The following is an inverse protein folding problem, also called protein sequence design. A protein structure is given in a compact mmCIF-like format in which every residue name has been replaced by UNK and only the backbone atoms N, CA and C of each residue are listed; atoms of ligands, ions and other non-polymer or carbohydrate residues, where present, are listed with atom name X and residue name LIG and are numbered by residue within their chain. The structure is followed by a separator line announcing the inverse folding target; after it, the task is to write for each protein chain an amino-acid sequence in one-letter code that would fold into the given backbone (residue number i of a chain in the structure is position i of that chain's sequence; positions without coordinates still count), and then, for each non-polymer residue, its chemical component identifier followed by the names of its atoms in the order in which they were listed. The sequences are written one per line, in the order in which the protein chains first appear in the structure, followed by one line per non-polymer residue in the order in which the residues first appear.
data_IF_524140518921
#
_entry.id   IF_524140518921
#
_cell.length_a   1.000
_cell.length_b   1.000
_cell.length_c   1.000
_cell.angle_alpha   90.00
_cell.angle_beta   90.00
_cell.angle_gamma   90.00
#
_symmetry.space_group_name_H-M   'P 1'
#
loop_
_entity.id
_entity.type
_entity.pdbx_description
1 polymer ?
#
# COMPACT_ATOMS: atom_id res chain seq x y z
N UNK A 1 -34.19 -0.27 -21.75
CA UNK A 1 -32.98 -0.28 -22.37
C UNK A 1 -32.41 1.16 -23.14
N UNK A 2 -31.75 1.70 -21.96
CA UNK A 2 -30.96 2.60 -22.54
C UNK A 2 -29.29 2.43 -22.57
N UNK A 3 -28.78 2.77 -23.94
CA UNK A 3 -27.62 2.57 -24.49
C UNK A 3 -26.84 4.34 -23.82
N UNK A 4 -26.15 4.05 -23.34
CA UNK A 4 -25.46 5.00 -22.79
C UNK A 4 -24.22 5.02 -23.83
N UNK A 5 -24.74 5.90 -25.02
CA UNK A 5 -23.17 6.02 -26.21
C UNK A 5 -22.91 7.69 -25.84
N UNK A 6 -22.00 7.81 -24.99
CA UNK A 6 -21.70 8.94 -24.49
C UNK A 6 -19.56 9.56 -25.08
N UNK A 7 -19.83 10.04 -26.60
CA UNK A 7 -18.68 10.21 -27.01
C UNK A 7 -18.14 11.26 -25.73
N UNK A 8 -17.08 11.03 -25.48
CA UNK A 8 -16.18 12.17 -24.48
C UNK A 8 -14.77 12.09 -25.39
N UNK A 9 -15.13 13.11 -26.30
CA UNK A 9 -14.04 13.99 -26.88
C UNK A 9 -12.64 14.37 -25.98
N UNK A 10 -11.83 14.26 -25.61
CA UNK A 10 -10.58 13.80 -24.62
C UNK A 10 -10.42 15.62 -24.71
N UNK A 11 -10.38 16.07 -22.92
CA UNK A 11 -9.30 17.20 -22.69
C UNK A 11 -8.51 16.61 -21.54
N UNK A 12 -6.87 16.37 -21.87
CA UNK A 12 -6.42 16.73 -20.94
C UNK A 12 -6.55 17.78 -19.50
N UNK A 13 -5.96 17.00 -18.72
CA UNK A 13 -6.18 17.96 -17.25
C UNK A 13 -6.48 17.38 -15.59
N UNK A 14 -5.74 16.38 -15.61
CA UNK A 14 -5.41 15.80 -14.19
C UNK A 14 -3.96 15.17 -14.40
N UNK A 15 -2.97 16.43 -13.93
CA UNK A 15 -1.91 16.47 -12.81
C UNK A 15 -2.04 16.67 -11.75
N UNK A 16 -1.88 16.48 -10.41
CA UNK A 16 -2.51 17.50 -9.30
C UNK A 16 -3.02 16.38 -8.11
N UNK A 17 -2.78 15.39 -7.62
CA UNK A 17 -2.34 15.82 -6.39
C UNK A 17 -1.61 14.43 -5.49
N UNK A 18 -0.87 14.72 -5.39
CA UNK A 18 0.04 13.66 -5.05
C UNK A 18 -0.28 12.77 -3.96
N UNK A 19 -0.79 11.48 -3.84
CA UNK A 19 -1.31 10.70 -2.91
C UNK A 19 -1.88 9.14 -3.12
N UNK A 20 -1.12 8.99 -4.59
CA UNK A 20 -1.13 7.27 -5.28
C UNK A 20 -0.03 6.75 -4.77
N UNK A 21 0.65 6.37 -3.51
CA UNK A 21 2.27 5.61 -3.33
C UNK A 21 1.92 4.80 -2.36
N UNK A 22 0.44 4.44 -1.75
CA UNK A 22 -0.05 3.57 -1.11
C UNK A 22 -1.25 2.45 -1.56
N UNK A 23 -0.80 1.52 -1.90
CA UNK A 23 -2.16 0.74 -2.04
C UNK A 23 -3.37 0.48 -0.33
N UNK A 24 -3.85 1.58 -0.29
CA UNK A 24 -4.24 1.56 0.86
C UNK A 24 -5.88 1.38 0.78
N UNK A 25 -6.54 0.74 1.36
CA UNK A 25 -8.10 0.38 1.49
C UNK A 25 -8.14 0.99 2.44
N UNK A 26 -8.98 2.27 2.76
CA UNK A 26 -9.21 2.74 3.38
C UNK A 26 -10.31 2.73 3.95
N UNK A 27 -10.93 1.13 4.73
CA UNK A 27 -12.16 1.14 4.82
C UNK A 27 -12.46 1.71 6.32
N UNK A 28 -13.36 2.81 5.36
CA UNK A 28 -14.78 3.10 6.27
C UNK A 28 -15.15 2.14 6.18
N UNK A 29 -16.03 1.87 7.44
CA UNK A 29 -17.24 0.95 7.25
C UNK A 29 -18.46 1.04 6.75
N UNK A 30 -18.54 0.99 5.50
CA UNK A 30 -19.44 1.57 4.81
C UNK A 30 -20.61 0.10 5.00
N UNK A 31 -21.55 -0.28 5.33
CA UNK A 31 -22.66 -1.18 4.83
C UNK A 31 -23.02 -1.14 3.05
N UNK A 32 -22.38 -2.56 2.59
CA UNK A 32 -22.24 -2.17 1.42
C UNK A 32 -21.94 -3.68 1.10
N UNK A 33 -22.74 -4.78 0.30
CA UNK A 33 -22.43 -6.05 0.15
C UNK A 33 -20.68 -6.07 -0.72
N UNK A 34 -19.69 -6.93 -0.04
CA UNK A 34 -18.71 -6.89 -0.21
C UNK A 34 -18.07 -7.83 -1.14
N UNK A 35 -18.32 -6.93 -2.70
CA UNK A 35 -17.64 -7.85 -3.88
C UNK A 35 -16.12 -7.75 -3.77
N UNK A 36 -16.15 -8.97 -3.55
CA UNK A 36 -13.95 -9.24 -3.95
C UNK A 36 -13.42 -9.12 -5.31
N UNK A 37 -13.35 -7.93 -5.77
CA UNK A 37 -12.83 -8.05 -6.65
C UNK A 37 -11.22 -8.91 -6.68
N UNK A 38 -10.70 -9.79 -7.55
CA UNK A 38 -9.79 -10.32 -7.67
C UNK A 38 -8.67 -9.59 -8.09
N UNK A 39 -7.10 -9.79 -7.62
CA UNK A 39 -6.20 -8.97 -8.02
C UNK A 39 -5.77 -9.37 -9.47
N UNK A 40 -5.14 -8.72 -10.44
CA UNK A 40 -4.48 -9.41 -11.74
C UNK A 40 -3.68 -10.40 -11.70
N UNK A 41 -4.39 -10.98 -12.89
CA UNK A 41 -4.16 -12.46 -13.01
C UNK A 41 -2.80 -12.71 -13.38
N UNK A 42 -1.93 -11.42 -14.34
CA UNK A 42 -1.16 -11.40 -14.58
C UNK A 42 -0.67 -11.83 -16.06
N UNK A 43 -1.64 -12.16 -16.78
CA UNK A 43 -2.23 -13.26 -18.21
C UNK A 43 -3.51 -11.91 -18.70
N UNK A 44 -3.01 -11.72 -20.27
CA UNK A 44 -4.45 -11.76 -21.10
C UNK A 44 -5.33 -12.66 -21.33
N UNK A 45 -6.62 -12.66 -20.92
CA UNK A 45 -7.78 -13.62 -20.68
C UNK A 45 -7.94 -14.34 -22.24
N UNK A 46 -7.51 -13.79 -23.24
CA UNK A 46 -7.68 -13.96 -24.51
C UNK A 46 -6.97 -14.63 -25.69
N UNK A 47 -5.73 -14.28 -25.34
CA UNK A 47 -4.42 -14.74 -25.61
C UNK A 47 -3.34 -15.77 -24.55
N UNK A 48 -3.67 -15.65 -23.29
CA UNK A 48 -3.41 -16.21 -22.40
C UNK A 48 -1.40 -15.74 -22.11
N UNK A 49 -1.63 -14.67 -22.53
CA UNK A 49 0.01 -14.22 -22.95
C UNK A 49 0.50 -13.08 -21.53
N UNK A 50 1.50 -13.36 -20.86
CA UNK A 50 1.68 -12.80 -19.64
C UNK A 50 2.05 -11.52 -20.10
N UNK A 51 1.88 -10.45 -18.99
CA UNK A 51 1.94 -8.83 -19.25
C UNK A 51 3.14 -8.82 -18.49
N UNK A 52 4.16 -7.60 -19.31
CA UNK A 52 5.49 -7.63 -18.64
C UNK A 52 5.31 -6.09 -18.20
N UNK A 53 6.18 -6.13 -17.50
CA UNK A 53 6.27 -4.91 -15.98
C UNK A 53 5.70 -4.25 -16.97
N UNK A 54 5.31 -2.37 -16.23
CA UNK A 54 4.53 -1.40 -16.45
C UNK A 54 3.69 -1.87 -17.68
N UNK A 55 3.27 -2.98 -18.48
CA UNK A 55 2.72 -3.28 -19.45
C UNK A 55 0.72 -2.04 -19.29
N UNK A 56 0.51 -1.54 -20.41
CA UNK A 56 -0.73 -1.07 -20.05
C UNK A 56 -1.44 -2.32 -20.66
N UNK A 57 -2.51 -2.60 -19.67
CA UNK A 57 -3.82 -3.67 -20.04
C UNK A 57 -5.27 -3.08 -19.51
N UNK A 58 -6.26 -3.93 -20.06
CA UNK A 58 -7.74 -3.51 -19.43
C UNK A 58 -8.37 -4.54 -18.26
N UNK A 59 -8.38 -3.94 -17.22
CA UNK A 59 -9.18 -4.62 -16.51
C UNK A 59 -10.40 -4.56 -16.35
N UNK A 60 -11.14 -6.17 -16.28
CA UNK A 60 -12.67 -5.95 -17.10
C UNK A 60 -13.34 -6.89 -15.69
N UNK A 61 -14.23 -5.98 -15.06
CA UNK A 61 -15.41 -6.90 -14.16
C UNK A 61 -16.42 -7.31 -14.90
N UNK A 62 -16.57 -9.02 -14.87
CA UNK A 62 -17.16 -10.16 -15.70
C UNK A 62 -18.18 -10.36 -14.74
N UNK A 63 -19.64 -10.04 -14.83
CA UNK A 63 -20.67 -11.14 -14.46
C UNK A 63 -21.00 -12.30 -14.96
N UNK A 64 -21.09 -13.40 -13.93
CA UNK A 64 -21.78 -14.54 -14.45
C UNK A 64 -22.77 -15.17 -13.64
N UNK A 65 -24.31 -15.67 -14.65
CA UNK A 65 -25.11 -16.57 -14.09
C UNK A 65 -24.32 -17.28 -12.98
N UNK A 66 -24.33 -17.05 -11.43
CA UNK A 66 -24.09 -18.44 -10.42
C UNK A 66 -22.92 -18.28 -9.79
N UNK A 67 -21.96 -17.50 -10.60
CA UNK A 67 -20.76 -17.04 -10.44
C UNK A 67 -20.58 -16.04 -9.23
N UNK A 68 -21.27 -14.87 -10.02
CA UNK A 68 -20.97 -13.57 -9.83
C UNK A 68 -20.23 -12.70 -10.17
N UNK A 69 -19.63 -11.64 -9.63
CA UNK A 69 -18.94 -10.71 -10.16
C UNK A 69 -17.14 -11.34 -10.14
N UNK A 70 -16.58 -10.85 -11.11
CA UNK A 70 -15.38 -11.72 -11.34
C UNK A 70 -14.53 -10.70 -11.79
N UNK A 71 -13.07 -10.92 -12.06
CA UNK A 71 -12.21 -9.49 -12.50
C UNK A 71 -11.10 -10.50 -13.88
N UNK A 72 -11.48 -9.96 -14.97
CA UNK A 72 -10.48 -10.54 -16.03
C UNK A 72 -9.79 -9.57 -16.88
N UNK A 73 -8.40 -9.79 -17.18
CA UNK A 73 -7.79 -8.42 -17.87
C UNK A 73 -7.29 -9.16 -19.08
N UNK A 74 -7.11 -8.44 -20.22
CA UNK A 74 -7.12 -8.25 -21.80
C UNK A 74 -5.88 -7.32 -21.44
N UNK A 75 -5.20 -7.54 -22.77
CA UNK A 75 -4.27 -6.74 -23.46
C UNK A 75 -4.93 -5.77 -24.27
N UNK A 76 -4.15 -4.55 -24.29
CA UNK A 76 -4.87 -3.37 -25.19
C UNK A 76 -5.86 -3.77 -26.28
N UNK A 77 -4.72 -4.73 -26.70
CA UNK A 77 -4.64 -5.21 -28.44
C UNK A 77 -5.87 -5.94 -28.42
N UNK A 78 -6.38 -7.76 -27.20
CA UNK A 78 -7.08 -7.94 -27.98
C UNK A 78 -8.42 -7.26 -27.30
N UNK A 79 -8.22 -6.34 -26.51
CA UNK A 79 -9.66 -5.48 -25.86
C UNK A 79 -10.36 -4.96 -27.10
N UNK A 80 -9.60 -3.85 -28.01
CA UNK A 80 -9.53 -3.24 -29.05
C UNK A 80 -10.24 -4.32 -30.54
N UNK A 81 -9.31 -5.68 -30.32
CA UNK A 81 -9.90 -6.66 -31.32
C UNK A 81 -11.35 -6.74 -31.23
N UNK A 82 -12.18 -6.58 -30.01
CA UNK A 82 -12.86 -7.04 -29.78
C UNK A 82 -13.30 -8.36 -28.77
N UNK A 83 -12.37 -8.90 -28.48
CA UNK A 83 -12.53 -9.77 -27.22
C UNK A 83 -13.40 -9.54 -26.12
N UNK A 84 -13.89 -9.91 -25.80
CA UNK A 84 -14.45 -9.96 -24.70
C UNK A 84 -15.31 -11.68 -23.93
N UNK A 85 -15.65 -11.88 -22.61
CA UNK A 85 -16.13 -12.95 -22.64
C UNK A 85 -17.50 -13.39 -23.22
N UNK A 86 -17.76 -14.97 -23.33
CA UNK A 86 -18.64 -15.56 -23.76
C UNK A 86 -19.59 -15.46 -22.88
N UNK A 87 -21.11 -15.41 -24.21
CA UNK A 87 -22.24 -15.39 -23.20
C UNK A 87 -22.23 -16.95 -22.29
N UNK A 88 -22.85 -17.21 -21.08
CA UNK A 88 -23.98 -16.30 -20.73
C UNK A 88 -23.43 -14.88 -19.94
N UNK A 89 -21.97 -15.10 -19.79
CA UNK A 89 -21.15 -13.92 -18.79
C UNK A 89 -20.88 -12.64 -19.77
N UNK A 90 -21.41 -11.37 -18.96
CA UNK A 90 -21.24 -9.90 -19.66
C UNK A 90 -20.00 -8.93 -18.67
N UNK A 91 -19.48 -8.39 -19.69
CA UNK A 91 -19.06 -6.94 -18.80
C UNK A 91 -19.55 -6.04 -17.97
N UNK A 92 -19.74 -5.87 -17.09
CA UNK A 92 -20.14 -4.55 -16.33
C UNK A 92 -19.55 -3.83 -15.95
N UNK A 93 -18.02 -3.64 -16.34
CA UNK A 93 -17.32 -2.23 -15.94
C UNK A 93 -16.03 -3.01 -16.27
N UNK A 94 -15.18 -1.40 -17.19
CA UNK A 94 -13.52 -1.49 -17.39
C UNK A 94 -13.00 -0.53 -17.03
N UNK A 95 -11.66 -0.83 -16.59
CA UNK A 95 -10.65 0.15 -16.91
C UNK A 95 -9.55 -0.13 -17.16
N UNK A 96 -8.44 1.03 -17.76
CA UNK A 96 -6.95 0.93 -17.66
C UNK A 96 -6.38 0.67 -16.45
N UNK A 97 -5.00 0.02 -16.66
CA UNK A 97 -4.25 -0.29 -15.70
C UNK A 97 -2.54 -0.30 -16.36
N UNK A 98 -1.58 -0.23 -15.45
CA UNK A 98 -0.23 -0.71 -15.70
C UNK A 98 -0.08 -1.94 -14.85
N UNK A 99 -0.02 -2.99 -15.65
CA UNK A 99 0.89 -4.17 -14.46
C UNK A 99 2.01 -4.39 -14.09
N UNK A 100 1.99 -4.45 -12.76
CA UNK A 100 2.99 -4.84 -11.65
C UNK A 100 3.23 -5.92 -11.54
N UNK A 101 4.16 -6.29 -12.09
CA UNK A 101 4.68 -8.06 -11.35
C UNK A 101 4.82 -7.72 -9.53
N UNK A 102 3.88 -8.98 -9.15
CA UNK A 102 4.01 -8.54 -7.27
C UNK A 102 5.62 -8.41 -7.26
N UNK A 103 5.18 -6.99 -6.51
CA UNK A 103 6.64 -7.04 -5.67
C UNK A 103 7.15 -7.90 -4.72
N UNK A 104 7.87 -8.52 -5.20
CA UNK A 104 8.73 -9.79 -4.18
C UNK A 104 8.02 -8.89 -2.82
N UNK A 105 7.66 -8.98 -2.03
CA UNK A 105 7.51 -9.00 -0.33
C UNK A 105 8.32 -8.30 0.77
N UNK A 106 8.65 -7.42 -0.06
CA UNK A 106 9.78 -6.29 0.57
C UNK A 106 10.43 -6.51 1.93
N UNK A 107 11.13 -7.54 2.28
CA UNK A 107 11.59 -7.96 3.72
C UNK A 107 12.11 -6.49 4.36
N UNK A 108 11.25 -6.05 5.57
CA UNK A 108 11.21 -5.17 6.23
C UNK A 108 13.23 -5.17 7.03
N UNK A 109 13.41 -4.02 6.83
CA UNK A 109 14.52 -4.43 7.95
C UNK A 109 14.53 -4.95 9.25
N UNK A 110 13.46 -4.41 9.82
CA UNK A 110 12.76 -5.02 11.08
C UNK A 110 11.59 -5.28 11.21
N UNK A 111 12.03 -6.92 11.87
CA UNK A 111 10.70 -7.33 12.48
C UNK A 111 10.08 -7.38 13.40
N UNK A 112 8.84 -7.53 13.68
CA UNK A 112 7.00 -7.31 14.23
C UNK A 112 7.93 -7.12 15.99
N UNK A 113 8.74 -8.00 16.24
CA UNK A 113 9.74 -7.52 17.52
C UNK A 113 10.41 -6.72 18.01
N UNK A 114 11.43 -6.93 16.74
CA UNK A 114 12.59 -5.69 16.42
C UNK A 114 11.99 -4.20 16.30
N UNK A 115 11.07 -3.85 15.67
CA UNK A 115 9.65 -2.51 15.98
C UNK A 115 9.15 -1.84 17.14
N UNK A 116 8.69 -3.43 18.00
CA UNK A 116 7.91 -3.69 19.02
C UNK A 116 9.78 -2.80 20.41
N UNK A 117 10.59 -3.20 20.48
CA UNK A 117 11.97 -3.06 21.40
C UNK A 117 12.40 -1.46 20.59
N UNK A 118 12.03 -1.06 19.52
CA UNK A 118 12.55 0.14 19.20
C UNK A 118 11.26 1.07 19.40
N UNK A 119 10.12 1.28 19.48
CA UNK A 119 8.99 1.52 19.82
C UNK A 119 9.63 2.00 21.48
N UNK A 120 9.41 0.76 22.13
CA UNK A 120 9.66 0.79 23.73
C UNK A 120 11.25 1.69 24.14
N UNK A 121 12.08 1.33 23.41
CA UNK A 121 13.41 2.16 23.90
C UNK A 121 13.39 3.75 23.48
N UNK A 122 12.29 4.18 22.51
CA UNK A 122 11.76 5.68 22.22
C UNK A 122 10.81 6.22 23.81
N UNK A 123 10.63 5.12 24.54
CA UNK A 123 9.68 5.73 25.97
C UNK A 123 10.55 6.97 26.35
N UNK A 124 9.64 7.88 27.22
CA UNK A 124 10.18 9.20 28.26
C UNK A 124 11.40 9.45 27.46
N UNK A 125 11.72 9.59 26.14
CA UNK A 125 12.45 10.55 25.48
C UNK A 125 11.33 12.07 25.67
N UNK A 126 12.46 13.21 25.51
CA UNK A 126 12.51 14.29 25.31
C UNK A 126 12.24 15.24 24.58
N UNK A 127 13.32 14.28 23.14
CA UNK A 127 13.74 14.92 21.69
C UNK A 127 12.07 14.93 21.16
N UNK A 128 11.89 16.38 20.87
CA UNK A 128 11.15 16.37 19.80
C UNK A 128 10.62 15.75 18.42
N UNK A 129 12.18 15.41 17.97
CA UNK A 129 12.38 14.68 16.77
C UNK A 129 11.84 13.05 16.79
N UNK A 130 12.37 12.47 18.47
CA UNK A 130 12.16 11.20 18.66
C UNK A 130 10.36 10.76 19.09
N UNK A 131 9.80 11.90 19.88
CA UNK A 131 8.52 11.75 20.10
C UNK A 131 7.49 11.87 18.58
N UNK A 132 7.83 12.75 17.61
CA UNK A 132 7.14 12.55 16.20
C UNK A 132 7.39 11.11 15.99
N UNK A 133 8.57 10.87 15.43
CA UNK A 133 9.18 9.55 15.12
C UNK A 133 8.38 8.07 15.92
N UNK A 134 8.28 8.43 16.98
CA UNK A 134 8.10 7.56 18.50
C UNK A 134 6.35 7.42 17.44
N UNK A 135 5.63 8.17 18.19
CA UNK A 135 4.19 8.54 17.57
C UNK A 135 4.14 7.83 15.80
N UNK A 136 4.47 8.20 14.94
CA UNK A 136 4.71 7.62 13.65
C UNK A 136 4.95 5.95 13.19
N UNK A 137 5.53 5.63 14.02
CA UNK A 137 6.20 4.26 14.59
C UNK A 137 5.16 3.42 15.12
N UNK A 138 4.17 4.28 16.11
CA UNK A 138 2.88 3.54 17.09
C UNK A 138 1.64 3.45 15.46
N UNK A 139 1.60 4.57 14.81
CA UNK A 139 0.53 4.68 13.87
C UNK A 139 0.92 3.29 12.40
N UNK A 140 2.29 2.89 12.35
CA UNK A 140 2.63 2.00 11.52
C UNK A 140 2.20 0.45 12.47
N UNK A 141 2.39 0.51 13.84
CA UNK A 141 2.49 -0.64 14.74
C UNK A 141 0.93 -1.40 14.67
N UNK A 142 -0.32 -0.17 14.85
CA UNK A 142 -1.47 -0.11 14.89
C UNK A 142 -1.70 -1.02 13.33
N UNK A 143 -1.24 -0.09 12.38
CA UNK A 143 -1.59 -0.72 10.87
C UNK A 143 -1.10 -2.18 10.85
N UNK A 144 -0.43 -2.37 11.40
CA UNK A 144 0.32 -4.12 11.56
C UNK A 144 -0.68 -4.90 12.63
N UNK A 145 -1.32 -4.09 13.49
CA UNK A 145 -2.03 -5.18 14.58
C UNK A 145 -1.37 -5.67 15.47
N UNK A 146 -0.27 -4.84 16.25
CA UNK A 146 0.77 -5.55 16.88
C UNK A 146 0.15 -4.35 18.24
N UNK A 147 -0.08 -3.24 18.00
CA UNK A 147 -0.56 -2.39 19.07
C UNK A 147 -1.97 -2.38 18.69
N UNK A 148 -3.11 -2.07 19.80
CA UNK A 148 -4.86 -1.87 19.78
C UNK A 148 -4.69 -0.67 20.83
N UNK A 149 -5.14 0.47 20.00
CA UNK A 149 -5.71 1.32 20.47
C UNK A 149 -7.16 1.48 21.43
N UNK A 150 -7.00 2.22 22.53
CA UNK A 150 -8.16 1.66 23.32
C UNK A 150 -9.02 2.90 23.64
N UNK A 151 -8.73 3.98 23.57
CA UNK A 151 -8.95 5.48 23.83
C UNK A 151 -8.23 6.54 23.74
N UNK A 152 -9.06 7.60 22.72
CA UNK A 152 -8.15 8.82 22.34
C UNK A 152 -9.05 9.67 22.99
N UNK A 153 -8.19 10.90 24.03
CA UNK A 153 -8.43 12.04 24.69
C UNK A 153 -8.06 13.27 24.20
N UNK A 154 -8.53 14.09 23.22
CA UNK A 154 -8.12 15.27 23.01
C UNK A 154 -7.81 16.57 23.95
N UNK A 155 -6.64 16.96 24.10
CA UNK A 155 -6.36 18.33 25.01
C UNK A 155 -5.87 19.28 24.42
N UNK A 156 -5.59 20.44 25.20
CA UNK A 156 -5.81 22.05 24.30
C UNK A 156 -3.90 22.05 23.73
N UNK A 157 -3.09 20.89 24.13
CA UNK A 157 -1.84 20.92 23.89
C UNK A 157 -1.56 19.42 23.21
N UNK A 158 -2.53 18.80 22.13
CA UNK A 158 -2.92 17.68 21.43
C UNK A 158 -3.62 16.66 21.69
N UNK A 159 -3.19 15.28 20.91
CA UNK A 159 -3.91 14.20 21.56
C UNK A 159 -3.62 13.00 22.08
N UNK A 160 -4.13 12.90 23.21
CA UNK A 160 -3.26 11.37 23.74
C UNK A 160 -4.43 10.08 23.65
N UNK A 161 -3.22 8.95 23.16
CA UNK A 161 -3.54 7.94 22.61
C UNK A 161 -3.43 6.76 24.05
N UNK A 162 -4.16 5.91 24.41
CA UNK A 162 -4.00 5.33 25.08
C UNK A 162 -4.39 3.85 24.53
N UNK A 163 -2.83 2.66 24.87
CA UNK A 163 -2.71 2.11 23.55
C UNK A 163 -2.30 0.51 24.36
N UNK A 164 -2.85 -0.65 24.03
CA UNK A 164 -2.44 -2.32 24.40
C UNK A 164 -1.49 -2.27 23.27
N UNK A 165 -0.52 -3.60 24.05
CA UNK A 165 0.13 -4.35 23.01
C UNK A 165 -0.52 -5.73 22.76
N UNK A 166 -0.76 -6.21 21.59
CA UNK A 166 -1.49 -7.39 20.87
C UNK A 166 -1.31 -8.23 22.07
N UNK A 167 -2.09 -8.68 22.69
CA UNK A 167 -2.80 -9.80 23.47
C UNK A 167 -2.31 -9.14 25.41
N UNK A 168 -2.61 -8.24 25.86
CA UNK A 168 -2.54 -7.38 26.44
C UNK A 168 -4.03 -6.83 26.87
N UNK A 169 -4.01 -7.13 28.01
CA UNK A 169 -5.90 -6.53 28.17
C UNK A 169 -6.07 -5.88 29.85
N UNK A 170 -6.85 -5.06 29.97
CA UNK A 170 -6.78 -4.14 31.09
C UNK A 170 -6.49 -4.66 32.64
N UNK A 171 -6.73 -6.28 32.73
CA UNK A 171 -6.35 -7.16 33.54
C UNK A 171 -4.98 -6.82 34.27
N UNK A 172 -3.94 -7.08 33.09
CA UNK A 172 -2.26 -6.97 32.86
C UNK A 172 -1.79 -5.98 33.57
N UNK A 173 -2.41 -4.81 33.35
CA UNK A 173 -2.11 -2.97 34.03
C UNK A 173 -2.89 -2.33 32.83
N UNK A 174 -2.33 -0.86 33.49
CA UNK A 174 -3.09 0.18 32.88
C UNK A 174 -2.51 0.49 30.90
N UNK A 175 -2.99 1.11 29.95
CA UNK A 175 -2.67 1.17 28.94
C UNK A 175 -1.61 2.14 29.00
N UNK A 176 -0.78 1.88 27.91
CA UNK A 176 0.32 2.77 27.78
C UNK A 176 0.08 4.36 26.99
N UNK A 177 0.10 5.59 27.14
CA UNK A 177 -0.04 6.37 27.08
C UNK A 177 1.06 7.15 25.76
N UNK A 178 0.42 7.24 24.66
CA UNK A 178 1.15 8.19 23.49
C UNK A 178 0.87 9.44 23.32
N UNK A 179 1.57 10.63 22.91
CA UNK A 179 1.17 11.60 22.76
C UNK A 179 1.21 12.02 21.00
N UNK A 180 0.33 12.38 20.68
CA UNK A 180 -0.22 13.42 19.40
C UNK A 180 0.76 14.40 19.51
N UNK A 181 2.18 14.67 18.78
CA UNK A 181 2.88 16.12 18.77
C UNK A 181 1.98 16.75 18.08
N UNK A 182 1.07 16.47 16.97
CA UNK A 182 0.75 17.76 16.24
C UNK A 182 1.77 17.90 14.95
N UNK A 183 1.70 16.67 13.90
CA UNK A 183 2.33 16.98 13.03
C UNK A 183 2.17 17.66 11.41
N UNK A 184 3.28 18.72 11.61
CA UNK A 184 2.84 19.40 10.51
C UNK A 184 3.37 18.78 9.36
N UNK A 185 3.21 19.11 8.08
CA UNK A 185 3.35 18.70 6.94
C UNK A 185 5.17 18.36 6.34
N UNK A 186 6.51 19.33 7.53
CA UNK A 186 7.40 18.79 7.19
C UNK A 186 8.09 17.60 8.33
N UNK A 187 7.18 17.96 9.60
CA UNK A 187 6.99 16.50 10.05
C UNK A 187 6.97 15.17 9.65
N UNK A 188 5.86 15.65 8.99
CA UNK A 188 5.58 14.58 8.55
C UNK A 188 6.11 13.57 7.45
N UNK A 189 6.41 14.74 6.49
CA UNK A 189 8.04 13.89 5.64
C UNK A 189 9.26 13.57 6.24
N UNK A 190 9.85 14.49 7.28
CA UNK A 190 10.72 13.69 7.85
C UNK A 190 10.78 12.39 8.22
N UNK A 191 10.12 12.49 9.40
CA UNK A 191 9.45 10.85 9.59
C UNK A 191 9.06 10.03 8.95
N UNK A 192 8.20 10.45 7.83
CA UNK A 192 8.38 9.18 6.56
C UNK A 192 9.73 9.11 5.92
N UNK A 193 10.58 9.60 5.95
CA UNK A 193 11.59 9.37 5.55
C UNK A 193 12.56 8.41 6.41
N UNK A 194 12.37 8.70 7.57
CA UNK A 194 12.94 8.05 8.26
C UNK A 194 12.50 6.27 8.68
N UNK A 195 10.83 6.13 8.85
CA UNK A 195 10.11 5.49 8.55
C UNK A 195 10.68 4.39 7.33
N UNK A 196 10.75 5.29 5.97
CA UNK A 196 10.81 4.45 4.94
C UNK A 196 12.08 3.89 4.39
N UNK A 197 13.36 4.59 5.39
CA UNK A 197 14.64 4.16 6.07
C UNK A 197 14.55 2.72 6.47
N UNK A 198 13.83 2.38 7.30
CA UNK A 198 13.72 1.23 8.23
C UNK A 198 12.98 0.24 7.19
N UNK A 199 11.88 0.59 6.05
CA UNK A 199 10.88 -0.29 5.80
C UNK A 199 11.38 -0.75 4.15
N UNK A 200 12.51 0.20 3.41
CA UNK A 200 13.01 -0.07 2.22
C UNK A 200 14.65 0.13 2.64
N UNK A 201 15.07 -1.44 2.26
CA UNK A 201 16.53 -1.18 1.82
C UNK A 201 16.57 -3.25 0.63
N UNK A 202 16.14 -1.89 -0.55
CA UNK A 202 16.83 -2.43 -1.70
C UNK A 202 18.21 -1.40 -1.67
N UNK A 203 19.00 -2.24 -1.07
CA UNK A 203 20.42 -1.30 -1.41
C UNK A 203 20.91 -2.80 -1.68
N UNK A 204 21.40 -3.40 -2.57
CA UNK A 204 22.50 -4.36 -2.93
C UNK A 204 23.67 -3.18 -2.99
N UNK A 205 24.79 -3.42 -2.52
CA UNK A 205 25.96 -2.63 -2.88
C UNK A 205 26.66 -2.89 -4.50
N UNK A 206 26.16 -1.72 -4.68
CA UNK A 206 27.19 -2.06 -6.03
C UNK A 206 28.65 -2.35 -5.98
N UNK A 207 28.53 -3.22 -6.99
CA UNK A 207 30.00 -4.61 -7.00
C UNK A 207 30.82 -3.18 -7.91
N UNK A 208 31.43 -2.86 -6.89
CA UNK A 208 33.02 -1.98 -7.05
C UNK A 208 34.08 -3.55 -6.71
N UNK A 209 34.15 -3.94 -8.03
CA UNK A 209 34.96 -5.09 -8.24
C UNK A 209 35.64 -5.01 -9.69
N UNK A 210 36.74 -4.62 -10.34
CA UNK A 210 37.68 -4.16 -9.64
C UNK A 210 38.57 -3.49 -11.13
N UNK A 211 38.46 -2.29 -11.07
CA UNK A 211 39.71 -1.33 -12.19
C UNK A 211 40.95 -2.23 -11.21
N UNK A 212 41.60 -2.85 -11.30
CA UNK A 212 43.33 -3.28 -11.07
C UNK A 212 44.35 -3.61 -12.39
N UNK A 213 44.86 -2.34 -12.68
CA UNK A 213 45.74 -2.21 -13.48
C UNK A 213 46.95 -3.11 -13.49
N UNK A 214 47.40 -3.66 -14.64
CA UNK A 214 48.84 -4.30 -14.75
C UNK A 214 50.19 -3.80 -13.49
N UNK A 215 50.68 -5.39 -13.48
CA UNK A 215 52.13 -4.84 -13.06
C UNK A 215 53.15 -5.88 -14.22
N UNK A 216 53.87 -5.37 -14.49
CA UNK A 216 54.93 -6.19 -15.26
C UNK A 216 55.78 -6.98 -14.39
N UNK A 217 56.31 -8.09 -14.88
CA UNK A 217 57.88 -8.82 -14.46
C UNK A 217 58.51 -9.62 -15.65
N UNK A 218 60.01 -8.95 -15.47
CA UNK A 218 60.99 -8.97 -16.24
C UNK A 218 61.36 -10.67 -17.26
#
# INVERSE_FOLDING_TARGET
MARFTRDATWREGWVETGLFLWGIRWGMAAIGTAYSVSRSAGVCAATQRAFAAGEVFVAALVEAPGVGITRVDYSVDAWNGGARPAAPAAVVGFWKSHYQPNPEAKKNLLDDAELMELFDNLSGTTDAKQIRFRYMLALLLIRRRLIRVVSTKRTKEGAIMSIYRRGETADKGPPSELIDPGLDEMAIADAMEQLAQLMDTDRAPAAEAGAGGAEVKA
#
